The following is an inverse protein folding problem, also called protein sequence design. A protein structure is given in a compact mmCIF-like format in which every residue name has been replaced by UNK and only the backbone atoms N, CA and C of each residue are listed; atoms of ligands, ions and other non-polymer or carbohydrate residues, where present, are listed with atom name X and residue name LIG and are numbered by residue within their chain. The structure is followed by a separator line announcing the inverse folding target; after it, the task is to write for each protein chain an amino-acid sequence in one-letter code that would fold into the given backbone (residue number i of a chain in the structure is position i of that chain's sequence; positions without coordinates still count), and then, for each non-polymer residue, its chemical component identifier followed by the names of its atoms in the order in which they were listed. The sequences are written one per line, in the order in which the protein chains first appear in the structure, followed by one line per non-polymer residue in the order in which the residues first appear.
data_IF_520601492521
#
_entry.id   IF_520601492521
#
_cell.length_a   1.000
_cell.length_b   1.000
_cell.length_c   1.000
_cell.angle_alpha   90.00
_cell.angle_beta   90.00
_cell.angle_gamma   90.00
#
_symmetry.space_group_name_H-M   'P 1'
#
loop_
_entity.id
_entity.type
_entity.pdbx_description
1 polymer ?
#
# COMPACT_ATOMS: atom_id res chain seq x y z
N UNK A 1 9.66 14.32 -17.06
CA UNK A 1 9.81 13.02 -16.05
C UNK A 1 9.68 11.72 -16.45
N UNK A 2 10.52 11.59 -17.70
CA UNK A 2 10.57 10.52 -18.11
C UNK A 2 11.85 9.86 -17.82
N UNK A 3 11.52 8.39 -17.47
CA UNK A 3 12.81 7.24 -17.20
C UNK A 3 12.91 7.27 -15.62
N UNK A 4 12.76 7.86 -14.69
CA UNK A 4 12.72 7.07 -13.27
C UNK A 4 11.60 6.52 -12.81
N UNK A 5 12.45 4.99 -13.04
CA UNK A 5 11.83 3.75 -12.58
C UNK A 5 11.04 3.82 -11.33
N UNK A 6 10.31 3.86 -10.74
CA UNK A 6 9.73 3.71 -9.19
C UNK A 6 9.78 2.41 -8.27
N UNK A 7 10.31 2.04 -7.72
CA UNK A 7 10.92 0.96 -6.86
C UNK A 7 9.72 1.78 -5.28
N UNK A 8 8.85 1.88 -5.15
CA UNK A 8 7.97 2.57 -4.32
C UNK A 8 6.64 1.49 -3.33
N UNK A 9 7.41 1.19 -2.30
CA UNK A 9 6.34 0.06 -1.32
C UNK A 9 5.02 1.25 -1.14
N UNK A 10 3.64 0.05 -1.20
CA UNK A 10 2.42 0.68 -1.20
C UNK A 10 2.23 0.56 0.18
N UNK A 11 1.21 0.84 1.14
CA UNK A 11 1.12 0.83 2.43
C UNK A 11 1.01 -0.09 3.27
N UNK A 12 -0.15 -1.72 2.52
CA UNK A 12 0.10 -2.75 2.57
C UNK A 12 1.26 -3.88 1.98
N UNK A 13 2.17 -3.56 1.24
CA UNK A 13 3.23 -4.05 0.97
C UNK A 13 4.10 -4.95 2.15
N UNK A 14 4.51 -4.81 3.09
CA UNK A 14 4.96 -5.70 4.50
C UNK A 14 4.11 -6.37 5.09
N UNK A 15 2.87 -5.88 4.88
CA UNK A 15 1.81 -6.63 5.86
C UNK A 15 1.49 -8.03 4.74
N UNK A 16 1.30 -7.65 3.62
CA UNK A 16 0.77 -8.46 2.59
C UNK A 16 1.82 -9.54 2.89
N UNK A 17 2.95 -9.52 2.79
CA UNK A 17 4.55 -10.29 3.16
C UNK A 17 4.66 -11.20 4.35
N UNK A 18 4.11 -10.65 5.23
CA UNK A 18 3.81 -11.32 6.20
C UNK A 18 2.76 -12.08 6.87
N UNK A 19 1.97 -11.68 5.78
CA UNK A 19 0.49 -12.37 6.06
C UNK A 19 0.89 -13.82 5.07
N UNK A 20 1.37 -13.82 3.96
CA UNK A 20 1.33 -14.51 3.09
C UNK A 20 2.40 -15.96 3.82
N UNK A 21 2.80 -16.07 4.79
CA UNK A 21 2.89 -16.93 5.79
C UNK A 21 2.16 -17.69 6.69
N UNK A 22 0.76 -17.21 6.39
CA UNK A 22 -0.42 -17.42 7.30
C UNK A 22 -1.58 -17.74 6.37
N UNK A 23 -2.55 -19.02 7.06
CA UNK A 23 -3.64 -19.34 5.65
C UNK A 23 -4.04 -18.47 5.34
N UNK A 24 -5.04 -18.00 4.30
CA UNK A 24 -6.00 -16.74 3.39
C UNK A 24 -7.07 -17.02 4.22
N UNK A 25 -7.51 -16.06 4.60
CA UNK A 25 -8.75 -15.97 4.70
C UNK A 25 -9.84 -15.91 3.73
N UNK A 26 -10.62 -16.94 3.42
CA UNK A 26 -11.40 -16.97 2.18
C UNK A 26 -12.50 -16.26 1.92
N UNK A 27 -12.54 -15.50 3.20
CA UNK A 27 -13.43 -14.54 3.13
C UNK A 27 -13.26 -13.15 2.60
N UNK A 28 -11.67 -12.79 2.37
CA UNK A 28 -11.05 -11.64 2.23
C UNK A 28 -11.30 -11.39 0.88
N UNK A 29 -11.65 -10.25 0.30
CA UNK A 29 -12.29 -10.11 -1.08
C UNK A 29 -11.22 -10.05 -2.34
N UNK A 30 -9.89 -10.06 -1.68
CA UNK A 30 -8.31 -10.59 -2.53
C UNK A 30 -8.67 -11.98 -2.89
N UNK A 31 -8.72 -12.90 -2.27
CA UNK A 31 -9.13 -13.77 -2.64
C UNK A 31 -10.06 -14.60 -3.38
N UNK A 32 -11.21 -13.13 -3.73
CA UNK A 32 -12.48 -14.54 -4.35
C UNK A 32 -11.83 -14.17 -5.71
N UNK A 33 -12.48 -15.34 -6.54
CA UNK A 33 -12.37 -15.53 -8.22
C UNK A 33 -12.88 -14.37 -8.72
N UNK A 34 -12.18 -13.54 -9.33
CA UNK A 34 -12.89 -12.49 -10.61
C UNK A 34 -13.00 -13.11 -11.74
N UNK A 35 -14.06 -13.26 -12.43
CA UNK A 35 -14.10 -13.72 -14.27
C UNK A 35 -14.20 -12.24 -14.92
N UNK A 36 -13.58 -11.97 -15.75
CA UNK A 36 -12.76 -10.76 -16.59
C UNK A 36 -14.08 -10.91 -17.62
N UNK A 37 -14.85 -12.38 -18.29
CA UNK A 37 -15.41 -12.19 -19.49
C UNK A 37 -16.93 -12.22 -18.99
N UNK A 38 -17.14 -12.21 -17.91
CA UNK A 38 -18.73 -12.20 -17.22
C UNK A 38 -18.93 -11.09 -16.59
N UNK A 39 -17.95 -9.70 -16.11
CA UNK A 39 -17.40 -8.84 -15.26
C UNK A 39 -18.56 -9.52 -13.75
N UNK A 40 -17.53 -10.47 -12.94
CA UNK A 40 -18.45 -10.95 -11.63
C UNK A 40 -17.64 -11.69 -10.92
N UNK A 41 -17.64 -11.72 -9.71
CA UNK A 41 -16.80 -12.10 -8.74
C UNK A 41 -17.51 -13.43 -8.56
N UNK A 42 -16.81 -14.33 -7.77
CA UNK A 42 -17.35 -15.94 -6.77
C UNK A 42 -16.84 -15.89 -5.39
N UNK A 43 -17.82 -16.45 -4.86
CA UNK A 43 -18.10 -15.99 -3.32
C UNK A 43 -17.46 -17.28 -2.68
N UNK A 44 -17.17 -17.87 -1.93
CA UNK A 44 -16.29 -19.15 -1.37
C UNK A 44 -17.00 -20.38 -1.18
N UNK A 45 -18.46 -19.55 -0.91
CA UNK A 45 -19.60 -20.61 -1.49
C UNK A 45 -19.60 -21.12 -3.11
N UNK A 46 -19.41 -20.70 -3.52
CA UNK A 46 -18.68 -20.75 -5.51
C UNK A 46 -20.12 -19.92 -5.86
N UNK A 47 -21.15 -18.94 -5.45
CA UNK A 47 -22.05 -18.64 -5.90
C UNK A 47 -21.55 -16.96 -6.59
N UNK A 48 -22.11 -16.88 -7.37
CA UNK A 48 -21.71 -15.69 -8.47
C UNK A 48 -22.28 -14.28 -8.07
N UNK A 49 -21.43 -12.93 -8.04
CA UNK A 49 -21.53 -11.66 -7.37
C UNK A 49 -21.99 -10.86 -8.34
N UNK A 50 -22.82 -10.52 -8.89
CA UNK A 50 -23.17 -9.70 -10.02
C UNK A 50 -22.80 -8.46 -9.64
N UNK A 51 -22.60 -7.90 -10.91
CA UNK A 51 -21.81 -6.29 -10.70
C UNK A 51 -23.35 -5.08 -10.71
N UNK A 52 -23.06 -4.58 -9.71
CA UNK A 52 -24.60 -3.53 -8.98
C UNK A 52 -24.31 -2.10 -9.72
N UNK A 53 -23.18 -1.79 -10.29
CA UNK A 53 -22.86 -0.21 -10.56
C UNK A 53 -21.37 -0.12 -10.39
N UNK A 54 -21.17 1.01 -10.32
CA UNK A 54 -20.13 1.65 -10.23
C UNK A 54 -20.29 3.12 -9.16
N UNK A 55 -19.59 3.81 -8.81
CA UNK A 55 -19.63 5.22 -8.01
C UNK A 55 -18.25 5.69 -7.51
N UNK A 56 -18.27 6.66 -7.54
CA UNK A 56 -17.13 7.81 -7.89
C UNK A 56 -17.03 8.28 -6.02
N UNK A 57 -15.25 8.15 -5.65
CA UNK A 57 -15.15 8.42 -4.09
C UNK A 57 -14.08 9.41 -4.23
N UNK A 58 -14.10 10.67 -3.67
CA UNK A 58 -12.84 11.71 -3.53
C UNK A 58 -12.09 11.38 -2.49
N UNK A 59 -10.89 11.44 -2.38
CA UNK A 59 -10.19 11.04 -1.34
C UNK A 59 -10.50 12.46 -0.22
N UNK A 60 -9.62 12.15 0.72
CA UNK A 60 -8.60 13.36 1.43
C UNK A 60 -7.96 14.49 0.90
N UNK A 61 -7.10 13.37 -0.12
CA UNK A 61 -5.76 14.59 -0.92
C UNK A 61 -6.89 14.35 -2.50
N UNK A 62 -7.99 15.19 -2.45
CA UNK A 62 -8.57 15.70 -3.59
C UNK A 62 -8.75 14.21 -5.22
N UNK A 63 -8.08 13.77 -4.77
CA UNK A 63 -8.45 12.74 -6.31
C UNK A 63 -9.36 12.09 -6.46
N UNK A 64 -9.72 11.95 -7.65
CA UNK A 64 -11.59 10.70 -7.36
C UNK A 64 -10.68 9.37 -7.52
N UNK A 65 -11.69 8.69 -7.36
CA UNK A 65 -11.47 7.09 -7.35
C UNK A 65 -12.73 6.31 -7.71
N UNK A 66 -12.71 5.83 -8.78
CA UNK A 66 -13.85 4.40 -9.24
C UNK A 66 -13.85 3.04 -8.62
N UNK A 67 -15.21 2.83 -7.88
CA UNK A 67 -15.13 1.80 -7.17
C UNK A 67 -16.50 0.87 -7.89
N UNK A 68 -16.14 -0.41 -8.24
CA UNK A 68 -17.41 -1.24 -9.03
C UNK A 68 -18.09 -1.45 -7.48
N UNK A 69 -19.15 -2.05 -7.67
CA UNK A 69 -19.61 -2.91 -6.72
C UNK A 69 -20.37 -3.99 -7.16
N UNK A 70 -20.21 -5.60 -6.33
CA UNK A 70 -20.91 -6.92 -6.78
C UNK A 70 -21.36 -7.16 -5.59
N UNK A 71 -22.37 -7.88 -5.96
CA UNK A 71 -23.51 -8.09 -4.84
C UNK A 71 -23.67 -9.82 -5.01
N UNK A 72 -23.50 -10.75 -3.80
CA UNK A 72 -24.12 -12.07 -3.70
C UNK A 72 -25.14 -12.25 -4.47
N UNK A 73 -25.82 -13.37 -5.31
CA UNK A 73 -27.57 -13.68 -5.48
C UNK A 73 -28.02 -14.23 -4.25
N UNK A 74 -27.59 -15.00 -3.29
CA UNK A 74 -28.42 -15.24 -2.52
C UNK A 74 -27.55 -15.80 -0.83
N UNK A 75 -27.59 -15.09 -0.33
CA UNK A 75 -26.98 -15.52 1.24
C UNK A 75 -27.90 -16.03 2.41
N UNK A 76 -29.26 -15.90 2.21
CA UNK A 76 -30.42 -16.40 2.77
C UNK A 76 -29.78 -18.10 3.29
N UNK A 77 -30.16 -18.70 4.43
CA UNK A 77 -29.66 -20.12 4.70
C UNK A 77 -28.44 -20.69 4.41
N UNK A 78 -27.27 -19.56 3.93
CA UNK A 78 -25.61 -20.12 3.55
C UNK A 78 -25.28 -20.35 4.79
N UNK A 79 -24.64 -21.70 4.55
CA UNK A 79 -23.92 -21.97 6.11
C UNK A 79 -22.65 -21.42 6.31
N UNK A 80 -22.16 -20.65 5.23
CA UNK A 80 -20.96 -20.22 5.77
C UNK A 80 -20.89 -18.45 6.01
N UNK A 81 -22.33 -17.87 6.37
CA UNK A 81 -22.60 -16.84 6.62
C UNK A 81 -22.07 -15.81 7.49
N UNK A 82 -22.20 -16.99 8.83
CA UNK A 82 -21.84 -15.92 9.79
C UNK A 82 -20.22 -16.04 10.25
N UNK A 83 -19.70 -16.60 9.35
CA UNK A 83 -17.79 -16.32 8.86
C UNK A 83 -17.99 -15.43 7.72
N UNK A 84 -18.56 -14.76 6.90
CA UNK A 84 -18.32 -14.58 5.57
C UNK A 84 -18.84 -13.21 5.52
N UNK A 85 -19.52 -12.66 6.33
CA UNK A 85 -20.36 -11.44 6.58
C UNK A 85 -21.21 -11.13 7.55
N UNK A 86 -21.35 -9.64 8.43
CA UNK A 86 -22.49 -9.46 8.94
C UNK A 86 -23.72 -8.54 8.53
N UNK A 87 -23.89 -8.55 7.57
CA UNK A 87 -25.10 -7.72 7.08
C UNK A 87 -26.04 -8.54 6.96
N UNK A 88 -27.45 -7.67 7.17
CA UNK A 88 -28.82 -8.34 7.17
C UNK A 88 -28.56 -8.10 5.83
N UNK A 89 -28.50 -7.83 5.06
CA UNK A 89 -28.43 -7.78 3.35
C UNK A 89 -27.55 -8.95 2.95
N UNK A 90 -27.95 -9.32 1.20
CA UNK A 90 -26.48 -10.05 1.16
C UNK A 90 -25.27 -9.47 0.56
N UNK A 91 -24.45 -10.29 0.43
CA UNK A 91 -22.33 -9.68 0.76
C UNK A 91 -22.73 -8.73 -0.83
N UNK A 92 -21.97 -7.55 -0.17
CA UNK A 92 -21.68 -6.49 -1.32
C UNK A 92 -19.93 -6.58 -0.94
N UNK A 93 -19.47 -6.79 -2.19
CA UNK A 93 -17.79 -5.98 -2.34
C UNK A 93 -17.99 -4.64 -2.77
N UNK A 94 -16.88 -4.05 -2.46
CA UNK A 94 -16.35 -3.23 -3.61
C UNK A 94 -14.79 -3.05 -4.02
N UNK A 95 -14.59 -2.67 -5.33
CA UNK A 95 -13.33 -3.26 -5.83
C UNK A 95 -13.18 -1.60 -6.73
N UNK A 96 -11.78 -1.04 -6.77
CA UNK A 96 -11.28 -0.66 -7.38
C UNK A 96 -10.18 -0.75 -8.62
N UNK A 97 -10.57 -1.73 -9.30
CA UNK A 97 -9.94 -2.24 -10.19
C UNK A 97 -8.71 -1.23 -10.56
N UNK A 98 -8.61 0.03 -11.43
CA UNK A 98 -7.61 0.80 -11.24
C UNK A 98 -6.41 0.49 -10.07
N UNK A 99 -6.84 0.57 -8.72
CA UNK A 99 -5.71 0.82 -7.68
C UNK A 99 -5.49 -0.93 -7.46
N UNK A 100 -5.98 -1.67 -7.60
CA UNK A 100 -5.74 -3.06 -8.24
C UNK A 100 -4.42 -3.47 -8.93
N UNK A 101 -4.80 -3.20 -10.37
CA UNK A 101 -4.13 -3.04 -11.39
C UNK A 101 -2.28 -2.28 -10.76
N UNK A 102 -2.64 -0.77 -10.46
CA UNK A 102 -1.36 -0.16 -9.98
C UNK A 102 -0.83 -0.85 -8.56
N UNK A 103 -0.94 -1.84 -7.90
CA UNK A 103 -0.71 -2.41 -6.46
C UNK A 103 -0.22 -3.92 -7.00
N UNK A 104 -0.67 -4.32 -8.19
CA UNK A 104 0.07 -5.49 -8.80
C UNK A 104 1.03 -5.22 -9.71
N UNK A 105 1.23 -4.01 -10.54
CA UNK A 105 2.85 -3.32 -10.72
C UNK A 105 3.50 -2.83 -10.05
N UNK A 106 3.17 -2.48 -8.77
CA UNK A 106 4.05 -2.02 -7.84
C UNK A 106 4.91 -3.19 -7.76
N UNK A 107 3.86 -4.22 -7.10
CA UNK A 107 4.32 -5.59 -6.29
C UNK A 107 5.13 -6.68 -7.31
N UNK A 108 5.13 -6.51 -8.30
CA UNK A 108 6.05 -6.96 -9.11
C UNK A 108 7.38 -6.59 -9.35
N UNK A 109 7.44 -4.65 -9.28
CA UNK A 109 8.64 -4.77 -9.11
C UNK A 109 9.70 -4.39 -8.09
N UNK A 110 8.56 -4.51 -6.87
CA UNK A 110 9.77 -4.58 -5.31
C UNK A 110 9.35 -5.70 -5.75
N UNK A 111 9.24 -6.88 -5.94
CA UNK A 111 9.88 -8.29 -5.83
C UNK A 111 10.66 -8.82 -6.81
N UNK A 112 11.00 -7.82 -8.23
CA UNK A 112 12.35 -8.19 -8.61
C UNK A 112 13.40 -8.24 -8.08
N UNK A 113 14.62 -8.75 -8.78
CA UNK A 113 16.21 -8.77 -8.18
C UNK A 113 16.61 -6.98 -7.78
N UNK A 114 16.16 -6.26 -9.23
CA UNK A 114 16.12 -4.93 -8.48
C UNK A 114 15.57 -4.04 -7.67
N UNK A 115 14.55 -4.42 -7.44
CA UNK A 115 13.15 -3.91 -6.71
C UNK A 115 14.07 -4.37 -4.78
N UNK A 116 13.97 -5.86 -5.24
CA UNK A 116 15.05 -6.34 -3.86
C UNK A 116 16.32 -5.33 -3.68
N UNK A 117 17.04 -5.22 -4.64
CA UNK A 117 18.50 -4.74 -4.03
C UNK A 117 18.25 -3.52 -3.91
N UNK A 118 17.54 -2.82 -4.01
CA UNK A 118 17.39 -1.24 -4.18
C UNK A 118 16.01 -1.02 -2.59
N UNK A 119 15.76 -2.16 -1.71
CA UNK A 119 15.08 -2.32 -0.76
C UNK A 119 15.98 -2.66 0.20
N UNK A 120 17.31 -3.52 0.20
CA UNK A 120 18.52 -3.88 0.80
C UNK A 120 19.43 -2.52 0.99
N UNK A 121 19.35 -1.64 0.16
CA UNK A 121 20.49 -1.02 0.36
C UNK A 121 19.86 0.14 0.94
N UNK A 122 18.90 0.68 0.78
CA UNK A 122 17.91 1.78 1.46
C UNK A 122 17.82 1.71 2.56
N UNK A 123 18.39 0.66 3.59
CA UNK A 123 18.74 0.08 5.03
C UNK A 123 20.04 0.35 5.42
N UNK A 124 20.85 0.29 4.94
CA UNK A 124 22.35 1.15 4.50
C UNK A 124 22.64 2.47 4.83
N UNK A 125 21.79 2.87 3.43
CA UNK A 125 21.81 3.99 3.16
C UNK A 125 21.45 5.05 3.33
N UNK A 126 20.18 5.38 3.64
CA UNK A 126 18.92 6.28 4.08
C UNK A 126 18.64 5.81 5.49
N UNK A 127 18.46 4.84 5.96
CA UNK A 127 17.89 4.67 6.91
C UNK A 127 18.91 4.62 8.26
N UNK A 128 20.25 4.64 8.26
CA UNK A 128 21.49 4.60 8.68
C UNK A 128 21.61 6.20 9.27
N UNK A 129 21.38 6.63 8.04
CA UNK A 129 21.43 7.83 7.80
C UNK A 129 20.59 9.23 8.93
N UNK A 130 19.06 8.90 8.94
CA UNK A 130 18.44 8.93 9.42
C UNK A 130 17.98 9.03 11.14
N UNK A 131 18.70 7.36 11.31
CA UNK A 131 18.68 6.92 12.65
C UNK A 131 20.09 7.95 13.24
N UNK A 132 21.45 8.21 12.40
CA UNK A 132 22.58 9.16 13.40
C UNK A 132 21.79 10.74 13.76
N UNK A 133 21.18 11.13 12.41
CA UNK A 133 20.70 12.43 12.26
C UNK A 133 19.42 12.55 13.80
N UNK A 134 18.14 11.57 13.66
CA UNK A 134 17.57 11.52 14.70
C UNK A 134 18.52 11.33 16.39
N UNK A 135 19.13 10.33 16.57
CA UNK A 135 19.43 9.83 17.68
C UNK A 135 20.73 10.17 18.17
N UNK A 136 22.22 10.14 17.60
CA UNK A 136 22.96 10.40 17.97
C UNK A 136 23.10 12.00 17.75
N UNK A 137 22.77 12.90 16.58
CA UNK A 137 22.80 14.38 16.62
C UNK A 137 21.34 15.03 17.26
N UNK A 138 20.49 14.40 18.21
CA UNK A 138 19.18 14.57 18.71
C UNK A 138 17.90 15.21 17.82
N UNK A 139 18.08 15.95 16.71
CA UNK A 139 17.46 16.55 15.94
C UNK A 139 16.37 15.61 15.46
N UNK A 140 15.10 15.62 16.71
CA UNK A 140 13.64 15.05 16.61
C UNK A 140 12.58 16.12 16.09
N UNK A 141 12.77 17.23 16.28
CA UNK A 141 12.20 18.81 15.83
C UNK A 141 12.89 19.66 15.15
N UNK A 142 11.95 20.40 14.09
CA UNK A 142 13.19 21.77 13.66
C UNK A 142 12.03 22.68 14.90
N UNK A 143 12.80 23.65 14.67
CA UNK A 143 13.25 24.98 15.94
C UNK A 143 12.15 26.00 15.22
N UNK A 144 12.26 26.20 13.92
CA UNK A 144 11.65 27.66 13.19
C UNK A 144 10.55 27.05 12.84
N UNK A 145 9.60 27.81 12.48
CA UNK A 145 7.69 27.48 11.72
C UNK A 145 7.97 28.01 9.65
N UNK A 146 7.57 27.66 8.83
CA UNK A 146 7.57 28.04 7.72
C UNK A 146 8.58 26.90 6.63
N UNK A 147 8.51 26.39 5.28
CA UNK A 147 9.14 25.62 4.63
C UNK A 147 10.50 26.64 4.31
N UNK A 148 10.54 27.76 4.22
CA UNK A 148 11.88 28.40 3.53
C UNK A 148 12.48 28.07 4.54
N UNK A 149 12.06 28.54 6.17
CA UNK A 149 13.43 28.54 7.31
C UNK A 149 13.65 27.05 8.21
N UNK A 150 12.61 25.63 7.89
CA UNK A 150 12.54 24.40 7.56
C UNK A 150 14.08 24.12 7.08
N UNK A 151 13.70 24.87 5.68
CA UNK A 151 14.66 23.76 4.69
C UNK A 151 16.30 24.31 5.14
N UNK A 152 16.27 25.43 5.16
CA UNK A 152 17.48 26.29 6.27
C UNK A 152 18.61 25.21 7.16
N UNK A 153 17.28 25.13 8.46
CA UNK A 153 17.78 23.59 9.52
C UNK A 153 17.83 22.49 8.79
N UNK A 154 17.60 22.03 7.72
CA UNK A 154 17.84 20.26 7.05
C UNK A 154 18.42 20.60 6.76
N UNK A 155 19.56 21.65 5.80
CA UNK A 155 20.21 21.83 5.38
C UNK A 155 21.59 22.12 5.67
N UNK A 156 21.49 22.79 7.45
CA UNK A 156 22.52 22.76 7.95
C UNK A 156 22.84 21.23 8.85
N UNK A 157 22.02 20.35 9.27
CA UNK A 157 22.00 19.54 9.62
C UNK A 157 22.64 18.83 8.73
N UNK A 158 22.21 18.39 7.29
CA UNK A 158 22.93 17.79 6.31
C UNK A 158 23.86 17.96 6.24
N UNK A 159 24.70 19.26 6.01
CA UNK A 159 26.10 19.48 6.00
C UNK A 159 26.80 19.35 7.39
N UNK A 160 26.81 19.74 8.19
CA UNK A 160 27.20 18.81 9.53
C UNK A 160 27.30 17.44 9.46
N UNK A 161 26.35 16.89 9.35
CA UNK A 161 26.47 15.19 8.90
C UNK A 161 27.29 15.03 8.22
N UNK A 162 27.05 15.44 7.04
CA UNK A 162 28.44 15.47 5.61
C UNK A 162 29.88 15.91 6.26
N UNK A 163 30.04 16.40 6.82
CA UNK A 163 31.06 16.80 7.40
C UNK A 163 31.56 16.14 8.26
N UNK A 164 31.07 15.48 9.45
CA UNK A 164 31.30 14.62 10.53
C UNK A 164 31.37 12.87 9.65
N UNK A 165 31.27 12.82 8.22
CA UNK A 165 30.95 11.63 7.67
C UNK A 165 32.66 11.47 6.95
N UNK A 166 33.02 12.80 6.21
CA UNK A 166 34.45 13.50 5.71
C UNK A 166 35.62 12.53 6.88
N UNK A 167 35.21 13.72 7.96
CA UNK A 167 36.00 13.46 9.18
C UNK A 167 36.39 12.06 9.94
N UNK A 168 35.42 11.27 9.60
CA UNK A 168 35.57 9.89 9.64
C UNK A 168 36.33 8.54 8.97
N UNK A 169 36.03 9.45 7.62
CA UNK A 169 37.20 8.70 6.67
C UNK A 169 38.51 8.84 6.17
N UNK A 170 38.86 10.19 6.70
CA UNK A 170 40.29 10.45 6.91
C UNK A 170 40.92 9.92 8.28
#
# INVERSE_FOLDING_TARGET
GEGVEAFVKYNYFHKEQKQAKKEPDPFHPDQLHYNLEQDCYYCPMGQQMHNIGQYQKKTTNGYLQTYTRYQATNCNGCPLKSLCHKSKQHRIIERNHNLIRLKAKAKEKLLSKEGVAHRKQRCWDIEAIFGDIKHNMNFKRFALRGIEKVNVEIGLVAMAHNLKKLALVI
#
